data_IF_640389325684
#
_entry.id   IF_640389325684
#
_cell.length_a   1.000
_cell.length_b   1.000
_cell.length_c   1.000
_cell.angle_alpha   90.00
_cell.angle_beta   90.00
_cell.angle_gamma   90.00
#
_symmetry.space_group_name_H-M   'P 1'
#
loop_
_entity.id
_entity.type
_entity.pdbx_description
1 polymer ?
#
# COMPACT_ATOMS: atom_id res chain seq x y z
N UNK A 1 -18.97 21.54 -13.72
CA UNK A 1 -19.29 20.37 -12.58
C UNK A 1 -18.40 20.44 -11.29
N UNK A 2 -19.35 20.26 -10.24
CA UNK A 2 -18.23 20.87 -8.51
C UNK A 2 -17.85 19.65 -8.79
N UNK A 3 -16.65 19.99 -8.12
CA UNK A 3 -15.49 18.69 -8.07
C UNK A 3 -15.32 18.34 -6.55
N UNK A 4 -16.56 18.95 -5.79
CA UNK A 4 -16.67 19.03 -4.22
C UNK A 4 -16.79 17.76 -3.21
N UNK A 5 -16.94 16.63 -4.40
CA UNK A 5 -17.59 15.46 -3.66
C UNK A 5 -15.46 14.63 -3.67
N UNK A 6 -14.97 15.00 -4.44
CA UNK A 6 -14.00 14.61 -4.89
C UNK A 6 -12.73 15.08 -4.25
N UNK A 7 -12.60 16.60 -3.82
CA UNK A 7 -12.19 17.76 -2.45
C UNK A 7 -12.01 17.09 -1.43
N UNK A 8 -13.58 16.79 -0.97
CA UNK A 8 -13.87 16.64 0.25
C UNK A 8 -13.30 15.07 0.38
N UNK A 9 -13.52 13.91 -0.40
CA UNK A 9 -12.83 12.73 -0.07
C UNK A 9 -11.24 12.98 0.39
N UNK A 10 -10.82 13.86 -0.53
CA UNK A 10 -9.10 13.91 -0.72
C UNK A 10 -9.02 14.33 0.52
N UNK A 11 -9.31 15.47 0.95
CA UNK A 11 -9.43 16.10 2.76
C UNK A 11 -9.43 15.29 3.65
N UNK A 12 -10.39 14.10 3.68
CA UNK A 12 -10.53 13.11 4.25
C UNK A 12 -9.65 12.27 4.83
N UNK A 13 -9.23 11.49 3.18
CA UNK A 13 -8.48 10.17 3.25
C UNK A 13 -6.85 11.19 3.87
N UNK A 14 -6.84 12.26 3.69
CA UNK A 14 -5.41 13.45 4.13
C UNK A 14 -5.49 12.68 5.65
N UNK A 15 -6.40 13.20 6.42
CA UNK A 15 -6.97 13.21 7.59
C UNK A 15 -6.45 11.99 8.12
N UNK A 16 -7.37 10.55 7.52
CA UNK A 16 -7.45 9.12 7.82
C UNK A 16 -5.68 8.87 7.73
N UNK A 17 -4.88 10.09 6.93
CA UNK A 17 -3.56 8.77 6.95
C UNK A 17 -3.53 7.79 5.62
N UNK A 18 -4.77 7.50 4.76
CA UNK A 18 -5.04 6.74 3.79
C UNK A 18 -4.12 6.83 2.22
N UNK A 19 -2.80 7.67 2.40
CA UNK A 19 -2.28 7.88 1.16
C UNK A 19 -2.35 6.63 -0.38
N UNK A 20 -2.33 5.56 0.14
CA UNK A 20 -2.84 4.44 -1.02
C UNK A 20 -4.34 4.89 -1.75
N UNK A 21 -5.43 4.88 -0.81
CA UNK A 21 -6.72 5.34 -1.25
C UNK A 21 -6.90 6.57 -1.79
N UNK A 22 -5.80 7.24 -1.40
CA UNK A 22 -5.98 9.09 -2.15
C UNK A 22 -4.99 8.74 -3.84
N UNK A 23 -4.50 7.49 -3.93
CA UNK A 23 -3.70 7.71 -5.11
C UNK A 23 -4.23 6.72 -5.72
N UNK A 24 -4.95 5.53 -5.44
CA UNK A 24 -5.94 4.57 -6.41
C UNK A 24 -6.68 4.44 -6.38
N UNK A 25 -8.50 4.96 -5.80
CA UNK A 25 -9.38 5.05 -5.45
C UNK A 25 -10.20 5.13 -7.12
N UNK A 26 -9.62 6.11 -7.91
CA UNK A 26 -10.38 6.55 -8.97
C UNK A 26 -10.13 5.72 -9.86
N UNK A 27 -8.71 5.21 -10.26
CA UNK A 27 -8.50 4.11 -10.88
C UNK A 27 -9.17 2.50 -10.82
N UNK A 28 -9.36 2.30 -9.74
CA UNK A 28 -9.85 1.25 -9.07
C UNK A 28 -11.31 1.43 -9.19
N UNK A 29 -12.10 2.87 -9.06
CA UNK A 29 -13.33 2.42 -9.26
C UNK A 29 -13.33 2.38 -11.07
N UNK A 30 -12.72 3.01 -11.58
CA UNK A 30 -13.50 2.98 -13.35
C UNK A 30 -13.30 1.19 -13.62
N UNK A 31 -12.19 0.83 -13.02
CA UNK A 31 -11.61 -0.68 -13.26
C UNK A 31 -12.91 -1.57 -13.15
N UNK A 32 -13.62 -1.61 -11.60
CA UNK A 32 -14.30 -1.91 -11.19
C UNK A 32 -16.03 -1.69 -11.70
N UNK A 33 -15.99 -0.93 -11.91
CA UNK A 33 -16.86 -0.36 -12.69
C UNK A 33 -17.33 -1.15 -14.25
N UNK A 34 -15.57 -1.16 -14.98
CA UNK A 34 -15.99 -1.33 -16.03
C UNK A 34 -16.13 -3.33 -15.98
N UNK A 35 -15.71 -3.93 -14.74
CA UNK A 35 -16.01 -5.29 -14.81
C UNK A 35 -17.14 -5.62 -13.87
N UNK A 36 -18.02 -5.15 -14.38
CA UNK A 36 -19.13 -5.13 -12.99
C UNK A 36 -19.29 -5.24 -11.53
N UNK A 37 -18.23 -4.93 -10.94
CA UNK A 37 -17.64 -5.51 -9.72
C UNK A 37 -18.41 -4.08 -8.71
N UNK A 38 -19.34 -5.45 -7.56
CA UNK A 38 -20.08 -4.32 -6.53
C UNK A 38 -19.06 -3.42 -5.95
N UNK A 39 -19.60 -2.37 -4.90
CA UNK A 39 -19.32 -1.60 -4.62
C UNK A 39 -18.64 -1.99 -2.69
N UNK A 40 -19.02 -3.24 -2.32
CA UNK A 40 -18.01 -4.06 -1.36
C UNK A 40 -17.14 -4.86 -1.53
N UNK A 41 -16.92 -5.09 -2.81
CA UNK A 41 -15.32 -5.72 -3.51
C UNK A 41 -14.73 -4.67 -4.02
N UNK A 42 -15.01 -3.49 -4.60
CA UNK A 42 -14.20 -1.80 -4.80
C UNK A 42 -13.25 -1.93 -3.56
N UNK A 43 -14.42 -2.19 -2.54
CA UNK A 43 -13.80 -1.01 -0.69
C UNK A 43 -12.77 -2.12 -0.45
N UNK A 44 -13.09 -3.52 -0.35
CA UNK A 44 -11.80 -4.30 -0.30
C UNK A 44 -10.82 -4.25 -0.97
N UNK A 45 -10.82 -4.51 -1.92
CA UNK A 45 -9.92 -4.14 -3.16
C UNK A 45 -8.93 -3.19 -2.86
N UNK A 46 -9.60 -1.82 -2.36
CA UNK A 46 -8.89 -0.51 -1.55
C UNK A 46 -8.02 -0.85 -1.08
N UNK A 47 -8.86 -1.01 0.00
CA UNK A 47 -7.87 -1.58 1.30
C UNK A 47 -7.31 -2.49 1.76
N UNK A 48 -7.41 -3.56 0.84
CA UNK A 48 -5.81 -4.66 0.57
C UNK A 48 -4.77 -4.31 -0.10
N UNK A 49 -4.72 -3.23 -1.14
CA UNK A 49 -3.70 -2.27 -1.44
C UNK A 49 -3.36 -1.13 -0.72
N UNK A 50 -4.31 -0.54 0.10
CA UNK A 50 -3.74 -0.10 1.36
C UNK A 50 -2.92 -0.44 2.82
N UNK A 51 -3.33 -2.00 3.13
CA UNK A 51 -2.87 -2.27 4.26
C UNK A 51 -0.93 -3.37 3.37
N UNK A 52 -1.27 -3.54 1.83
CA UNK A 52 0.33 -3.97 1.46
C UNK A 52 0.96 -2.92 1.44
N UNK A 53 0.62 -2.23 0.91
CA UNK A 53 1.86 -0.55 0.50
C UNK A 53 2.01 -0.13 2.09
N UNK A 54 0.91 -0.02 3.21
CA UNK A 54 1.40 0.32 4.65
C UNK A 54 2.17 -0.90 5.48
N UNK A 55 2.29 -1.90 5.23
CA UNK A 55 3.23 -3.21 5.26
C UNK A 55 4.84 -2.72 4.57
N UNK A 56 4.82 -2.67 3.53
CA UNK A 56 5.86 -2.44 2.76
C UNK A 56 6.91 -1.25 3.19
N UNK A 57 6.28 0.05 3.42
CA UNK A 57 6.98 0.55 4.18
C UNK A 57 6.82 1.11 5.79
N UNK A 58 6.24 0.00 6.21
CA UNK A 58 6.62 -0.17 7.38
C UNK A 58 8.38 -1.08 7.79
N UNK A 59 8.07 -2.17 6.87
CA UNK A 59 9.85 -2.73 6.86
C UNK A 59 10.81 -1.91 6.21
N UNK A 60 10.36 -1.23 5.31
CA UNK A 60 10.98 -0.49 4.71
C UNK A 60 11.62 0.67 5.55
N UNK A 61 11.07 1.51 6.19
CA UNK A 61 11.41 1.64 7.61
C UNK A 61 12.54 1.34 8.56
N UNK A 62 11.74 0.52 9.03
CA UNK A 62 12.30 -0.41 9.86
C UNK A 62 14.08 -0.95 9.31
N UNK A 63 13.71 -1.45 8.59
CA UNK A 63 15.57 -1.90 7.72
C UNK A 63 16.38 -0.35 7.76
N UNK A 64 15.66 0.55 7.13
CA UNK A 64 16.61 2.10 7.40
C UNK A 64 16.78 2.76 8.50
N UNK A 65 16.05 2.20 9.35
CA UNK A 65 16.71 2.75 11.21
C UNK A 65 17.45 1.84 11.49
N UNK A 66 17.63 0.35 11.33
CA UNK A 66 18.48 -0.60 11.85
C UNK A 66 20.05 0.10 11.36
N UNK A 67 20.11 0.65 10.58
CA UNK A 67 21.27 0.77 10.17
C UNK A 67 22.55 0.09 10.32
N UNK A 68 22.01 -1.16 9.79
CA UNK A 68 22.84 -1.85 9.12
C UNK A 68 24.08 -1.89 8.13
N UNK A 69 25.17 -2.14 8.87
CA UNK A 69 26.46 -1.70 8.07
C UNK A 69 26.58 -2.69 6.30
N UNK A 70 25.53 -3.48 6.63
CA UNK A 70 25.52 -4.52 5.36
C UNK A 70 24.14 -4.57 5.19
N UNK A 71 23.25 -4.75 4.05
CA UNK A 71 22.06 -5.47 4.22
C UNK A 71 21.78 -6.51 3.99
N UNK A 72 22.13 -7.01 4.60
CA UNK A 72 21.81 -8.90 4.37
C UNK A 72 20.26 -9.28 4.12
N UNK A 73 20.39 -9.67 3.13
CA UNK A 73 19.07 -10.04 3.23
C UNK A 73 18.94 -11.85 3.09
N UNK A 74 17.74 -12.32 3.15
CA UNK A 74 18.12 -14.06 3.32
C UNK A 74 18.80 -14.53 1.72
N UNK A 75 18.78 -13.66 0.21
CA UNK A 75 19.04 -14.25 -0.35
C UNK A 75 20.40 -13.96 -0.60
N UNK A 76 21.52 -13.01 0.36
CA UNK A 76 22.92 -12.98 0.28
C UNK A 76 23.30 -13.39 1.11
N UNK A 77 22.54 -14.83 1.65
CA UNK A 77 22.84 -15.43 2.81
C UNK A 77 23.43 -16.93 2.82
N UNK A 78 24.70 -17.15 2.83
CA UNK A 78 25.26 -18.41 2.18
C UNK A 78 25.23 -19.93 3.96
N UNK A 79 24.07 -20.44 3.50
CA UNK A 79 23.53 -21.60 4.13
C UNK A 79 24.20 -22.59 4.37
N UNK A 80 25.23 -22.31 3.55
CA UNK A 80 26.38 -23.81 3.16
C UNK A 80 27.87 -23.17 4.39
N UNK A 81 27.43 -21.92 4.64
CA UNK A 81 28.26 -21.76 5.79
C UNK A 81 28.25 -22.29 7.19
N UNK A 82 26.46 -22.63 7.72
CA UNK A 82 26.55 -22.89 8.87
C UNK A 82 27.42 -24.75 9.02
N UNK A 83 28.01 -24.41 9.80
CA UNK A 83 28.56 -25.83 10.47
C UNK A 83 27.57 -26.77 11.23
N UNK A 84 27.86 -27.96 11.44
CA UNK A 84 26.94 -29.03 11.63
C UNK A 84 26.96 -29.33 13.32
#
# INVERSE_FOLDING_TARGET
MNNTPQLLLAHHLKALKLPTFLREYDKLARQCAAEGVDHVRYLVRLAELELIDRERRMVERRIRQAKFPAAKSLDSFDFKAIPS
#
